data_IF_084599573522
#
_entry.id   IF_084599573522
#
_cell.length_a   1.000
_cell.length_b   1.000
_cell.length_c   1.000
_cell.angle_alpha   90.00
_cell.angle_beta   90.00
_cell.angle_gamma   90.00
#
_symmetry.space_group_name_H-M   'P 1'
#
loop_
_entity.id
_entity.type
_entity.pdbx_description
1 polymer ?
#
# COMPACT_ATOMS: atom_id res chain seq x y z
N UNK A 1 20.79 23.20 -5.64
CA UNK A 1 21.81 23.08 -4.02
C UNK A 1 21.95 21.97 -4.06
N UNK A 2 20.45 21.70 -3.22
CA UNK A 2 19.91 20.33 -2.20
C UNK A 2 20.48 18.73 -3.36
N UNK A 3 19.90 19.03 -4.92
CA UNK A 3 20.26 17.70 -5.82
C UNK A 3 21.85 17.30 -5.75
N UNK A 4 22.77 18.34 -5.84
CA UNK A 4 24.30 18.11 -5.45
C UNK A 4 24.42 17.49 -4.51
N UNK A 5 23.83 17.80 -3.12
CA UNK A 5 24.45 17.05 -2.12
C UNK A 5 24.06 15.79 -2.02
N UNK A 6 22.61 15.33 -2.36
CA UNK A 6 22.25 14.13 -2.08
C UNK A 6 23.18 12.86 -3.02
N UNK A 7 23.70 13.69 -4.05
CA UNK A 7 24.76 12.66 -4.70
C UNK A 7 25.76 11.83 -4.35
N UNK A 8 26.44 12.55 -2.69
CA UNK A 8 27.30 12.36 -1.67
C UNK A 8 27.11 11.16 -0.98
N UNK A 9 26.18 10.78 -0.47
CA UNK A 9 24.95 9.83 0.21
C UNK A 9 24.75 8.45 0.21
N UNK A 10 25.05 8.04 -1.60
CA UNK A 10 24.32 6.89 -1.88
C UNK A 10 23.28 6.80 -2.08
N UNK A 11 21.75 7.32 -1.48
CA UNK A 11 20.85 7.39 -1.62
C UNK A 11 20.37 7.24 -3.05
N UNK A 12 19.57 6.01 -3.10
CA UNK A 12 18.98 5.76 -4.45
C UNK A 12 17.56 6.91 -4.72
N UNK A 13 17.90 7.58 -5.67
CA UNK A 13 16.27 7.86 -5.86
C UNK A 13 15.17 7.71 -6.13
N UNK A 14 14.37 7.25 -5.02
CA UNK A 14 13.18 6.26 -5.63
C UNK A 14 12.56 6.73 -6.54
N UNK A 15 11.98 5.51 -7.30
CA UNK A 15 11.45 6.23 -8.75
C UNK A 15 9.69 5.46 -8.49
N UNK A 16 9.06 6.49 -9.15
CA UNK A 16 7.30 6.27 -9.31
C UNK A 16 6.99 5.93 -10.37
N UNK A 17 6.40 4.98 -10.15
CA UNK A 17 5.53 5.01 -11.68
C UNK A 17 4.37 5.72 -11.67
N UNK A 18 4.13 6.60 -12.89
CA UNK A 18 2.31 7.36 -12.83
C UNK A 18 2.08 6.71 -14.67
N UNK A 19 0.89 6.35 -14.12
CA UNK A 19 0.39 5.55 -15.39
C UNK A 19 -1.29 6.42 -15.70
N UNK A 20 -1.31 6.84 -16.60
CA UNK A 20 -2.65 7.49 -17.10
C UNK A 20 -2.67 7.72 -18.71
N UNK A 21 -3.65 7.53 -19.25
CA UNK A 21 -3.99 7.80 -20.72
C UNK A 21 -3.98 9.50 -20.84
N UNK A 22 -3.99 9.94 -19.99
CA UNK A 22 -3.81 11.49 -20.32
C UNK A 22 -2.51 11.89 -20.18
N UNK A 23 -1.93 12.68 -20.57
CA UNK A 23 -0.72 12.92 -20.99
C UNK A 23 -0.32 14.33 -20.06
N UNK A 24 -1.22 15.00 -20.14
CA UNK A 24 -1.32 16.29 -19.12
C UNK A 24 -1.25 15.75 -17.68
N UNK A 25 -2.05 14.81 -17.31
CA UNK A 25 -1.88 14.29 -15.93
C UNK A 25 -0.77 13.66 -15.76
N UNK A 26 -0.13 12.84 -16.42
CA UNK A 26 1.63 12.53 -15.80
C UNK A 26 2.02 13.60 -16.11
N UNK A 27 2.44 14.45 -16.57
CA UNK A 27 3.11 15.62 -16.88
C UNK A 27 3.30 16.23 -15.37
N UNK A 28 1.60 16.64 -15.35
CA UNK A 28 1.85 17.06 -13.73
C UNK A 28 1.97 16.75 -12.72
N UNK A 29 1.98 15.32 -12.43
CA UNK A 29 2.18 14.64 -11.44
C UNK A 29 3.93 14.21 -11.36
N UNK A 30 4.41 14.23 -12.85
CA UNK A 30 6.19 14.03 -12.90
C UNK A 30 6.84 15.25 -12.67
N UNK A 31 6.04 16.73 -12.67
CA UNK A 31 6.44 17.76 -11.99
C UNK A 31 6.53 17.92 -10.82
N UNK A 32 5.46 17.91 -10.27
CA UNK A 32 5.52 17.82 -8.88
C UNK A 32 6.26 16.61 -8.03
N UNK A 33 6.25 15.41 -8.40
CA UNK A 33 6.93 14.35 -7.89
C UNK A 33 8.51 14.74 -8.12
N UNK A 34 9.27 14.91 -9.02
CA UNK A 34 10.85 15.87 -9.33
C UNK A 34 10.50 16.92 -8.10
N UNK A 35 10.07 17.53 -8.05
CA UNK A 35 9.81 18.56 -7.25
C UNK A 35 10.25 18.17 -5.59
N UNK A 36 9.88 16.75 -5.39
CA UNK A 36 9.72 16.36 -4.08
C UNK A 36 10.67 15.11 -3.74
N UNK A 37 11.60 15.75 -5.10
CA UNK A 37 13.24 14.42 -4.93
C UNK A 37 12.88 13.09 -5.68
N UNK A 38 11.96 12.85 -5.95
CA UNK A 38 11.58 11.47 -6.72
C UNK A 38 12.01 11.53 -8.39
N UNK A 39 11.81 10.09 -8.37
CA UNK A 39 12.18 9.70 -10.04
C UNK A 39 10.90 9.08 -10.58
N UNK A 40 10.04 10.43 -11.69
CA UNK A 40 8.51 9.64 -12.17
C UNK A 40 9.23 8.88 -13.38
N UNK A 41 8.70 7.68 -13.93
CA UNK A 41 8.57 6.88 -14.96
C UNK A 41 6.83 7.12 -15.22
N UNK A 42 7.12 7.83 -16.52
CA UNK A 42 5.84 8.15 -17.30
C UNK A 42 5.53 6.69 -17.84
N UNK A 43 3.86 6.42 -17.81
CA UNK A 43 3.03 5.04 -18.84
C UNK A 43 1.67 6.07 -19.16
N UNK A 44 1.80 5.25 -20.75
CA UNK A 44 0.55 6.16 -21.17
C UNK A 44 -0.61 4.67 -21.25
N UNK A 45 -0.47 3.64 -20.98
CA UNK A 45 -1.78 2.17 -20.96
C UNK A 45 -0.97 1.55 -19.87
N UNK A 46 -2.07 0.72 -19.86
CA UNK A 46 -1.74 -0.06 -18.92
C UNK A 46 -0.68 -1.51 -19.72
N UNK A 47 -0.48 -1.99 -20.55
CA UNK A 47 0.54 -2.56 -21.29
C UNK A 47 1.60 -1.95 -21.17
N UNK A 48 2.04 -0.65 -21.25
CA UNK A 48 3.54 0.09 -21.26
C UNK A 48 3.62 0.20 -19.79
N UNK A 49 2.71 0.32 -18.66
CA UNK A 49 2.87 0.04 -17.25
C UNK A 49 3.54 -1.08 -17.09
N UNK A 50 3.22 -2.63 -17.60
CA UNK A 50 3.26 -3.63 -16.88
C UNK A 50 4.42 -3.82 -17.44
N UNK A 51 5.36 -3.61 -19.08
CA UNK A 51 6.33 -3.58 -19.43
C UNK A 51 7.38 -2.29 -18.66
N UNK A 52 6.83 -1.48 -18.22
CA UNK A 52 8.31 -0.44 -17.92
C UNK A 52 8.34 -1.32 -16.30
N UNK A 53 7.37 -2.15 -15.16
CA UNK A 53 7.62 -2.90 -14.21
C UNK A 53 8.11 -3.59 -14.19
N UNK A 54 8.56 -4.62 -15.21
CA UNK A 54 9.16 -5.75 -15.43
C UNK A 54 10.78 -5.91 -15.57
N UNK A 55 10.90 -4.03 -16.63
CA UNK A 55 12.11 -4.20 -17.15
C UNK A 55 13.06 -2.73 -15.95
N UNK A 56 12.00 -2.41 -15.76
CA UNK A 56 12.91 -1.20 -14.48
C UNK A 56 13.03 -1.60 -12.74
N UNK A 57 14.40 -1.49 -12.85
CA UNK A 57 14.25 -2.33 -10.66
C UNK A 57 13.91 -1.15 -10.01
N UNK A 58 13.81 -1.02 -8.56
CA UNK A 58 13.24 -0.16 -7.67
C UNK A 58 12.11 0.78 -8.05
N UNK A 59 11.27 0.06 -8.61
CA UNK A 59 10.20 1.20 -8.78
C UNK A 59 9.49 1.21 -7.03
N UNK A 60 9.08 2.20 -6.28
CA UNK A 60 9.07 2.23 -4.81
C UNK A 60 7.83 2.47 -4.48
N UNK A 61 6.86 3.11 -5.53
CA UNK A 61 5.23 2.92 -5.70
C UNK A 61 4.94 3.49 -7.22
N UNK A 62 3.34 3.21 -7.39
CA UNK A 62 2.52 3.08 -8.41
C UNK A 62 1.60 4.53 -8.23
N UNK A 63 1.04 5.49 -8.90
CA UNK A 63 0.24 6.12 -9.28
C UNK A 63 -0.62 5.46 -10.79
N UNK A 64 -2.27 5.26 -10.54
CA UNK A 64 -2.68 4.51 -11.96
C UNK A 64 -4.39 4.84 -12.05
N UNK A 65 -4.07 5.14 -13.09
CA UNK A 65 -5.43 5.46 -13.86
C UNK A 65 -6.48 4.30 -13.53
N UNK A 66 -7.90 3.93 -13.16
CA UNK A 66 -8.45 2.82 -13.68
C UNK A 66 -8.98 2.79 -14.75
N UNK A 67 -8.99 4.03 -15.25
CA UNK A 67 -9.96 4.44 -16.38
C UNK A 67 -9.42 4.36 -18.05
N UNK A 68 -8.50 3.15 -18.31
CA UNK A 68 -7.49 3.35 -19.41
C UNK A 68 -8.42 2.06 -20.70
N UNK A 69 -8.05 2.66 -22.04
CA UNK A 69 -8.24 1.56 -23.23
C UNK A 69 -7.58 0.98 -23.25
N UNK A 70 -8.39 -0.53 -23.69
CA UNK A 70 -7.21 -1.18 -23.86
C UNK A 70 -7.26 -2.48 -22.11
N UNK A 71 -5.97 -2.55 -21.67
CA UNK A 71 -5.68 -2.94 -20.15
C UNK A 71 -6.21 -2.38 -19.23
N UNK A 72 -7.28 -2.02 -18.46
CA UNK A 72 -7.23 -1.53 -17.78
C UNK A 72 -6.33 -1.08 -16.11
N UNK A 73 -6.66 -0.16 -15.56
CA UNK A 73 -6.06 -0.14 -14.02
C UNK A 73 -6.33 -1.54 -13.47
N UNK A 74 -7.38 -1.19 -13.14
CA UNK A 74 -7.75 -3.17 -12.35
C UNK A 74 -6.90 -4.17 -12.68
N UNK A 75 -6.88 -4.39 -14.58
CA UNK A 75 -6.04 -5.46 -14.70
C UNK A 75 -4.15 -5.45 -14.43
N UNK A 76 -4.30 -3.87 -14.72
CA UNK A 76 -3.04 -4.20 -13.61
C UNK A 76 -2.35 -3.86 -12.40
N UNK A 77 -3.22 -4.01 -11.91
CA UNK A 77 -3.39 -4.09 -10.03
C UNK A 77 -3.27 -5.77 -10.30
N UNK A 78 -3.93 -6.37 -10.91
CA UNK A 78 -4.73 -7.91 -10.51
C UNK A 78 -2.98 -8.62 -10.84
N UNK A 79 -2.09 -8.18 -12.40
CA UNK A 79 -1.40 -9.00 -12.54
C UNK A 79 0.00 -8.44 -11.68
N UNK A 80 0.27 -7.40 -11.47
CA UNK A 80 1.37 -6.76 -10.43
C UNK A 80 1.49 -7.80 -9.25
N UNK A 81 -0.39 -8.04 -8.41
CA UNK A 81 -0.15 -8.02 -7.20
C UNK A 81 0.10 -9.94 -7.30
N UNK A 82 0.44 -10.86 -8.39
CA UNK A 82 0.89 -11.86 -8.27
C UNK A 82 2.42 -11.98 -7.30
N UNK A 83 3.12 -11.07 -8.21
CA UNK A 83 4.91 -10.79 -7.72
C UNK A 83 5.07 -9.97 -6.94
N UNK A 84 4.47 -9.09 -6.72
CA UNK A 84 4.56 -7.42 -6.07
C UNK A 84 3.52 -6.83 -5.41
N UNK A 85 4.17 -6.34 -4.06
CA UNK A 85 3.60 -5.86 -2.92
C UNK A 85 3.89 -4.22 -3.27
N UNK A 86 4.19 -3.96 -4.17
CA UNK A 86 4.37 -1.91 -3.97
C UNK A 86 3.07 -1.44 -4.10
N UNK A 87 3.37 -0.24 -3.04
CA UNK A 87 2.23 0.61 -2.93
C UNK A 87 1.61 1.06 -4.07
N UNK A 88 0.33 0.58 -3.98
CA UNK A 88 -0.64 1.65 -5.28
C UNK A 88 -1.35 2.65 -4.97
N UNK A 89 -1.52 3.86 -5.25
CA UNK A 89 -2.49 4.86 -5.14
C UNK A 89 -3.45 5.01 -6.90
N UNK A 90 -4.82 4.62 -6.53
CA UNK A 90 -5.50 4.45 -7.64
C UNK A 90 -6.17 6.31 -7.68
N UNK A 91 -6.22 6.85 -9.06
CA UNK A 91 -6.62 7.96 -9.50
C UNK A 91 -7.48 8.16 -10.51
N UNK A 92 -9.06 8.15 -10.34
CA UNK A 92 -9.94 7.67 -11.16
C UNK A 92 -11.13 8.58 -11.09
N UNK A 93 -11.69 8.99 -12.45
CA UNK A 93 -12.82 10.14 -12.34
C UNK A 93 -14.02 9.30 -11.85
N UNK A 94 -13.99 8.02 -11.65
CA UNK A 94 -15.00 7.21 -10.79
C UNK A 94 -15.44 7.81 -8.99
N UNK A 95 -16.53 8.08 -8.87
CA UNK A 95 -16.88 8.70 -7.87
C UNK A 95 -18.10 7.85 -6.82
N UNK A 96 -18.78 6.61 -7.39
CA UNK A 96 -19.41 6.05 -7.09
C UNK A 96 -18.73 5.15 -5.93
N UNK A 97 -18.85 4.80 -4.65
CA UNK A 97 -18.46 4.23 -3.48
C UNK A 97 -18.14 2.96 -4.15
N UNK A 98 -19.21 2.00 -4.16
CA UNK A 98 -18.85 0.97 -5.42
C UNK A 98 -17.53 0.76 -6.29
N UNK A 99 -17.65 1.58 -6.84
CA UNK A 99 -16.02 1.93 -7.81
C UNK A 99 -14.57 2.10 -6.90
N UNK A 100 -14.76 2.69 -5.85
CA UNK A 100 -13.67 3.01 -4.61
C UNK A 100 -13.28 1.55 -4.62
N UNK A 101 -14.41 1.13 -3.51
CA UNK A 101 -14.38 -0.16 -3.09
C UNK A 101 -13.50 -1.50 -4.28
N UNK A 102 -14.30 -1.20 -4.94
CA UNK A 102 -13.67 -1.97 -6.20
C UNK A 102 -12.30 -1.94 -6.48
N UNK A 103 -11.75 -0.93 -6.76
CA UNK A 103 -10.20 -0.40 -7.07
C UNK A 103 -9.42 -0.98 -5.57
N UNK A 104 -9.89 -1.31 -4.31
CA UNK A 104 -9.46 -1.49 -3.47
C UNK A 104 -9.53 -2.93 -3.21
N UNK A 105 -10.61 -3.35 -3.16
CA UNK A 105 -10.42 -4.86 -3.15
C UNK A 105 -9.65 -5.66 -4.16
N UNK A 106 -9.27 -4.76 -5.59
CA UNK A 106 -7.99 -5.75 -6.58
C UNK A 106 -6.89 -5.37 -5.98
N UNK A 107 -6.49 -4.67 -4.53
CA UNK A 107 -5.32 -4.48 -3.96
C UNK A 107 -4.53 -3.30 -4.05
N UNK A 108 -5.51 -2.33 -4.40
CA UNK A 108 -4.82 -0.79 -4.03
C UNK A 108 -4.82 -0.48 -2.36
N UNK A 109 -3.94 0.75 -2.44
CA UNK A 109 -3.73 1.18 -0.98
C UNK A 109 -4.19 1.96 -0.99
N UNK A 110 -4.70 2.76 -2.01
CA UNK A 110 -5.11 4.46 -2.06
C UNK A 110 -5.98 5.37 -3.28
N UNK A 111 -6.64 5.42 -2.86
CA UNK A 111 -7.86 6.30 -3.71
C UNK A 111 -7.91 7.84 -3.66
N UNK A 112 -7.80 7.87 -4.82
CA UNK A 112 -8.02 9.64 -5.20
C UNK A 112 -8.59 9.71 -6.64
N UNK A 113 -10.26 10.65 -6.18
CA UNK A 113 -11.15 11.32 -7.26
C UNK A 113 -10.43 12.26 -8.07
N UNK A 114 -10.81 12.21 -9.53
CA UNK A 114 -10.40 13.02 -10.34
C UNK A 114 -11.98 14.22 -10.42
N UNK A 115 -11.68 15.46 -10.43
CA UNK A 115 -10.36 16.29 -10.56
C UNK A 115 -9.64 16.33 -8.66
N UNK A 116 -8.40 15.59 -8.99
CA UNK A 116 -7.88 16.05 -7.84
C UNK A 116 -6.73 17.52 -7.78
N UNK A 117 -6.17 17.32 -6.40
CA UNK A 117 -5.21 18.27 -6.04
C UNK A 117 -3.95 17.77 -6.08
N UNK A 118 -3.05 17.75 -6.84
CA UNK A 118 -1.66 17.45 -6.98
C UNK A 118 -0.99 17.17 -5.21
N UNK A 119 -1.11 18.11 -5.05
CA UNK A 119 -0.15 18.40 -3.61
C UNK A 119 -1.33 17.54 -2.27
N UNK A 120 -2.44 17.04 -2.90
CA UNK A 120 -3.15 16.11 -2.34
C UNK A 120 -2.71 14.27 -2.27
N UNK A 121 -2.31 14.25 -4.06
CA UNK A 121 -1.87 13.34 -4.13
C UNK A 121 -0.02 13.05 -3.95
N UNK A 122 0.54 14.26 -3.82
CA UNK A 122 1.95 14.14 -2.93
C UNK A 122 2.05 13.65 -1.47
N UNK A 123 1.21 14.16 -1.01
CA UNK A 123 0.65 13.88 0.92
C UNK A 123 0.47 12.35 0.86
N UNK A 124 -0.50 11.39 0.02
CA UNK A 124 -0.38 10.33 -0.03
C UNK A 124 0.78 8.95 -0.26
N UNK A 125 1.41 10.06 -1.47
CA UNK A 125 2.28 9.19 -2.18
C UNK A 125 3.62 9.54 -0.63
N UNK A 126 4.15 10.50 -0.16
CA UNK A 126 4.55 10.37 1.35
C UNK A 126 4.36 9.31 2.39
N UNK A 127 3.27 9.30 2.62
CA UNK A 127 2.69 8.86 4.00
C UNK A 127 2.84 6.96 3.31
N UNK A 128 2.63 6.83 2.10
CA UNK A 128 2.80 4.99 1.63
C UNK A 128 4.38 5.25 1.64
N UNK A 129 5.20 5.98 0.73
CA UNK A 129 6.51 5.34 1.16
C UNK A 129 6.94 5.27 2.37
N UNK A 130 6.60 6.55 3.34
CA UNK A 130 7.05 6.75 4.89
C UNK A 130 6.93 5.35 5.49
N UNK A 131 5.97 4.30 5.11
CA UNK A 131 5.46 2.84 5.36
C UNK A 131 6.81 2.00 5.16
N UNK A 132 6.87 1.83 3.91
CA UNK A 132 7.97 1.37 3.66
C UNK A 132 8.99 1.42 3.85
N UNK A 133 9.60 2.33 4.36
CA UNK A 133 11.01 3.40 4.27
C UNK A 133 11.54 2.77 5.92
N UNK A 134 10.59 3.00 6.95
CA UNK A 134 10.78 3.06 8.37
C UNK A 134 12.06 1.57 8.31
N UNK A 135 12.85 1.79 7.84
CA UNK A 135 14.36 0.86 8.61
C UNK A 135 14.63 1.15 9.92
N UNK A 136 14.42 0.83 10.85
CA UNK A 136 15.74 0.37 12.34
C UNK A 136 16.37 1.98 12.54
N UNK A 137 16.02 2.12 13.60
CA UNK A 137 16.80 2.49 15.04
C UNK A 137 16.16 2.38 16.40
N UNK A 138 16.35 0.62 16.35
CA UNK A 138 16.51 0.29 17.79
C UNK A 138 17.44 -0.87 17.81
N UNK A 139 17.74 -0.65 19.51
CA UNK A 139 19.47 -1.60 19.71
C UNK A 139 18.73 -3.11 19.31
N UNK A 140 17.36 -3.23 19.92
CA UNK A 140 16.70 -4.83 20.11
C UNK A 140 15.89 -5.05 18.52
N UNK A 141 15.44 -6.04 17.73
CA UNK A 141 14.70 -6.00 17.01
C UNK A 141 12.87 -6.05 17.95
N UNK A 142 12.10 -5.12 17.33
CA UNK A 142 10.65 -5.42 17.88
C UNK A 142 10.28 -6.61 17.38
N UNK A 143 9.45 -7.50 17.54
CA UNK A 143 9.44 -9.08 17.22
C UNK A 143 8.03 -9.29 18.27
N UNK A 144 7.43 -9.59 17.75
CA UNK A 144 6.00 -10.13 18.24
C UNK A 144 5.46 -11.45 17.45
N UNK A 145 5.24 -12.05 18.70
CA UNK A 145 4.71 -13.34 18.28
C UNK A 145 3.12 -13.41 18.60
N UNK A 146 2.55 -13.86 17.69
CA UNK A 146 0.82 -14.44 17.57
C UNK A 146 0.56 -15.44 16.92
N UNK A 147 -0.19 -16.03 17.69
CA UNK A 147 -0.65 -17.53 17.42
C UNK A 147 0.53 -18.11 16.25
N UNK A 148 0.45 -18.46 15.20
CA UNK A 148 1.45 -18.94 14.20
C UNK A 148 2.53 -18.03 13.60
N UNK A 149 1.75 -16.49 13.75
CA UNK A 149 3.01 -15.50 13.68
C UNK A 149 3.84 -14.84 14.32
N UNK A 150 5.16 -14.37 13.37
CA UNK A 150 6.31 -13.93 14.19
C UNK A 150 6.64 -12.88 13.09
N UNK A 151 6.26 -11.38 13.36
CA UNK A 151 6.06 -10.48 13.22
C UNK A 151 7.33 -9.57 13.39
N UNK A 152 7.83 -8.91 12.45
CA UNK A 152 9.44 -7.72 12.66
C UNK A 152 9.08 -7.07 12.20
N UNK A 153 8.77 -5.84 13.33
CA UNK A 153 8.46 -3.91 12.98
C UNK A 153 9.24 -3.85 11.81
N UNK A 154 11.04 -4.15 12.45
CA UNK A 154 11.97 -2.84 12.03
C UNK A 154 12.28 -3.39 10.40
N UNK A 155 12.25 -4.39 9.65
CA UNK A 155 12.44 -5.26 8.72
C UNK A 155 10.85 -5.39 7.87
N UNK A 156 9.86 -5.24 8.58
CA UNK A 156 8.72 -5.51 8.02
C UNK A 156 8.28 -6.51 7.48
N UNK A 157 9.16 -7.55 7.96
CA UNK A 157 8.56 -9.23 7.50
C UNK A 157 7.63 -9.98 8.75
N UNK A 158 6.69 -10.43 8.06
CA UNK A 158 5.79 -11.49 8.51
C UNK A 158 6.44 -12.88 8.14
N UNK A 159 6.38 -13.56 9.14
CA UNK A 159 6.79 -15.26 9.12
C UNK A 159 5.60 -15.78 9.69
N UNK A 160 5.62 -17.28 9.46
CA UNK A 160 4.94 -18.45 10.24
C UNK A 160 6.00 -18.86 11.36
N UNK A 161 5.53 -19.68 12.09
CA UNK A 161 6.73 -19.94 13.00
C UNK A 161 7.73 -21.17 12.16
N UNK A 162 7.04 -22.01 11.51
CA UNK A 162 7.60 -22.39 10.78
C UNK A 162 8.96 -21.90 9.54
N UNK A 163 8.58 -20.46 9.47
CA UNK A 163 9.62 -19.66 8.31
C UNK A 163 9.30 -19.39 7.03
N UNK A 164 8.48 -19.93 6.82
CA UNK A 164 7.45 -19.57 5.68
C UNK A 164 7.10 -17.68 5.25
N UNK A 165 7.48 -17.15 4.49
CA UNK A 165 7.41 -15.85 4.57
C UNK A 165 6.01 -15.50 4.20
N UNK A 166 5.28 -14.39 4.74
CA UNK A 166 4.04 -14.48 3.83
C UNK A 166 4.29 -12.63 3.40
N UNK A 167 3.83 -12.72 2.53
CA UNK A 167 4.10 -11.32 1.45
C UNK A 167 2.71 -10.51 1.95
N UNK A 168 3.21 -9.36 2.79
CA UNK A 168 1.84 -7.93 3.16
C UNK A 168 2.30 -6.64 2.41
N UNK A 169 1.23 -6.08 2.06
CA UNK A 169 1.69 -4.74 1.63
C UNK A 169 1.71 -4.05 2.95
N UNK A 170 2.44 -2.32 2.60
CA UNK A 170 2.51 -1.85 3.80
C UNK A 170 1.22 -1.64 4.47
N UNK A 171 -0.01 -1.66 4.18
CA UNK A 171 -1.26 -1.29 5.13
C UNK A 171 -1.38 -2.86 5.73
N UNK A 172 -1.54 -3.87 5.40
CA UNK A 172 -1.99 -5.29 5.43
C UNK A 172 -0.73 -4.97 6.75
N UNK A 173 0.38 -4.89 6.46
CA UNK A 173 1.62 -5.07 7.70
C UNK A 173 0.53 -4.17 8.88
N UNK A 174 0.85 -2.96 8.72
CA UNK A 174 0.20 -1.83 9.62
C UNK A 174 -0.90 -2.46 10.41
N UNK A 175 -1.71 -3.02 9.83
CA UNK A 175 -3.27 -3.28 10.21
C UNK A 175 -2.83 -4.64 10.93
N UNK A 176 -2.23 -5.63 10.68
CA UNK A 176 -1.75 -6.40 11.64
C UNK A 176 -0.63 -6.28 12.51
N UNK A 177 0.13 -5.39 12.22
CA UNK A 177 0.63 -4.87 13.56
C UNK A 177 0.22 -4.23 14.53
N UNK A 178 -0.61 -3.21 14.21
CA UNK A 178 -1.80 -2.67 15.15
C UNK A 178 -2.35 -3.38 15.90
N UNK A 179 -2.87 -4.84 15.42
CA UNK A 179 -3.46 -5.43 15.85
C UNK A 179 -2.84 -6.23 16.68
N UNK A 180 -1.62 -6.94 16.69
CA UNK A 180 -0.96 -7.43 16.93
C UNK A 180 0.09 -6.98 18.52
N UNK A 181 0.09 -5.82 18.42
CA UNK A 181 0.88 -4.91 19.87
C UNK A 181 -0.32 -4.65 20.85
N UNK A 182 -1.61 -5.10 20.39
CA UNK A 182 -2.04 -4.85 20.72
C UNK A 182 -3.42 -5.96 21.57
N UNK A 183 -3.46 -7.20 21.94
CA UNK A 183 -3.77 -8.36 21.57
C UNK A 183 -5.17 -8.37 22.62
N UNK A 184 -6.33 -9.21 22.07
CA UNK A 184 -7.49 -9.32 23.12
C UNK A 184 -8.44 -7.46 22.78
N UNK A 185 -7.35 -6.84 22.60
CA UNK A 185 -8.17 -5.43 22.07
C UNK A 185 -9.06 -5.28 21.01
N UNK A 186 -10.41 -4.94 21.13
CA UNK A 186 -10.93 -4.59 19.52
C UNK A 186 -10.92 -3.18 19.38
N UNK A 187 -10.71 -3.16 17.62
CA UNK A 187 -10.38 -2.01 17.38
C UNK A 187 -11.36 -1.69 16.31
N UNK A 188 -12.13 -0.29 16.28
CA UNK A 188 -12.93 -0.17 15.43
C UNK A 188 -12.71 0.10 13.94
N UNK A 189 -13.28 -0.33 12.95
CA UNK A 189 -12.83 -0.30 11.61
C UNK A 189 -12.29 0.80 11.10
N UNK A 190 -12.65 2.64 11.58
CA UNK A 190 -12.53 3.76 12.04
C UNK A 190 -11.50 3.97 12.85
N UNK A 191 -10.68 3.37 14.03
CA UNK A 191 -9.88 3.37 14.63
C UNK A 191 -8.74 2.83 13.85
N UNK A 192 -8.68 1.86 13.02
CA UNK A 192 -7.72 1.02 12.24
C UNK A 192 -7.53 2.15 11.14
N UNK A 193 -8.33 3.06 10.81
CA UNK A 193 -8.03 3.81 9.40
C UNK A 193 -7.39 4.81 9.93
N UNK A 194 -7.78 5.38 10.95
CA UNK A 194 -6.90 6.60 11.47
C UNK A 194 -5.56 6.29 11.79
N UNK A 195 -5.43 5.55 12.83
CA UNK A 195 -4.05 4.42 13.13
C UNK A 195 -2.85 4.26 11.75
N UNK A 196 -3.51 3.89 10.87
CA UNK A 196 -2.98 3.05 10.09
C UNK A 196 -2.70 3.92 9.06
N UNK A 197 -3.52 4.61 8.10
CA UNK A 197 -3.59 5.77 7.10
C UNK A 197 -2.74 6.81 7.93
N UNK A 198 -3.09 7.20 8.73
CA UNK A 198 -2.99 8.67 9.60
C UNK A 198 -3.84 9.79 8.87
N UNK A 199 -4.96 9.82 8.15
CA UNK A 199 -5.84 10.34 7.60
C UNK A 199 -7.37 10.32 8.34
N UNK A 200 -7.89 11.46 8.37
CA UNK A 200 -9.84 11.42 8.60
C UNK A 200 -9.99 11.06 7.46
N UNK A 201 -11.09 10.30 6.92
CA UNK A 201 -11.84 10.03 5.69
C UNK A 201 -12.95 9.72 6.18
N UNK A 202 -13.89 9.70 5.26
CA UNK A 202 -15.14 9.29 5.30
C UNK A 202 -15.80 7.67 4.33
N UNK A 203 -14.29 7.46 3.98
CA UNK A 203 -14.78 6.23 3.45
C UNK A 203 -13.70 4.60 4.26
N UNK A 204 -13.36 5.30 5.80
CA UNK A 204 -12.63 4.25 6.03
C UNK A 204 -12.96 2.77 6.90
N UNK A 205 -14.07 2.34 6.97
CA UNK A 205 -15.05 1.44 7.86
C UNK A 205 -14.82 0.35 6.39
N UNK A 206 -14.87 0.20 4.72
CA UNK A 206 -15.08 -0.34 4.04
C UNK A 206 -13.94 -0.69 3.66
N UNK A 207 -12.78 0.27 3.74
CA UNK A 207 -11.44 0.09 3.19
C UNK A 207 -11.10 -0.39 4.04
N UNK A 208 -11.15 -0.81 5.14
CA UNK A 208 -10.30 -1.59 6.27
C UNK A 208 -11.00 -3.00 5.98
N UNK A 209 -12.05 -3.15 5.45
CA UNK A 209 -12.55 -4.71 5.85
C UNK A 209 -12.10 -5.20 4.98
N UNK A 210 -12.10 -4.44 3.37
CA UNK A 210 -11.16 -5.50 2.13
C UNK A 210 -9.68 -5.61 2.70
N UNK A 211 -9.01 -5.15 3.02
CA UNK A 211 -7.83 -5.05 3.80
C UNK A 211 -7.90 -6.29 4.81
N UNK A 212 -8.33 -6.03 5.60
CA UNK A 212 -8.68 -7.32 6.44
C UNK A 212 -8.86 -8.39 5.34
N UNK A 213 -9.59 -8.63 4.91
CA UNK A 213 -10.08 -9.89 4.08
C UNK A 213 -8.66 -10.41 3.35
N UNK A 214 -8.00 -9.65 2.95
CA UNK A 214 -7.00 -9.71 2.15
C UNK A 214 -6.16 -10.74 2.80
N UNK A 215 -5.78 -9.67 4.02
CA UNK A 215 -4.61 -10.32 5.09
C UNK A 215 -4.83 -11.78 6.03
N UNK A 216 -6.05 -11.94 5.95
CA UNK A 216 -6.89 -12.79 6.25
C UNK A 216 -6.75 -13.75 5.17
N UNK A 217 -6.81 -14.09 3.65
CA UNK A 217 -6.30 -15.19 3.33
C UNK A 217 -5.22 -15.23 2.89
N UNK A 218 -4.27 -14.35 3.14
CA UNK A 218 -2.78 -14.25 3.00
C UNK A 218 -1.89 -15.11 4.26
N UNK A 219 -3.10 -14.93 5.47
CA UNK A 219 -2.30 -15.47 6.15
C UNK A 219 -3.23 -16.92 6.60
N UNK A 220 -4.44 -17.60 6.12
CA UNK A 220 -5.09 -18.70 6.06
C UNK A 220 -4.24 -19.66 5.12
N UNK A 221 -3.65 -18.62 3.47
CA UNK A 221 -2.51 -19.97 3.08
C UNK A 221 -1.58 -20.06 3.36
N UNK A 222 -0.73 -19.44 4.16
CA UNK A 222 0.34 -19.62 4.75
C UNK A 222 0.48 -20.38 5.58
N UNK A 223 -0.64 -20.48 7.02
CA UNK A 223 -0.65 -21.54 8.18
C UNK A 223 -1.75 -22.09 8.06
N UNK A 224 -1.82 -23.05 7.25
CA UNK A 224 -2.89 -24.18 7.09
C UNK A 224 -4.25 -23.90 7.44
N UNK A 225 -4.60 -22.44 7.46
CA UNK A 225 -6.25 -22.25 7.58
C UNK A 225 -6.08 -21.66 8.59
N UNK A 226 -5.30 -21.39 10.17
CA UNK A 226 -5.69 -20.75 10.76
C UNK A 226 -6.12 -19.32 10.38
N UNK A 227 -6.92 -18.98 11.70
CA UNK A 227 -7.80 -17.81 11.57
C UNK A 227 -7.20 -16.84 12.84
N UNK A 228 -5.91 -16.21 11.95
CA UNK A 228 -5.25 -15.33 13.51
C UNK A 228 -6.11 -13.82 13.76
N UNK A 229 -6.69 -13.27 12.44
CA UNK A 229 -7.78 -11.99 13.27
C UNK A 229 -8.92 -11.94 12.99
N UNK A 230 -9.56 -11.83 14.01
CA UNK A 230 -11.12 -12.12 14.48
C UNK A 230 -12.05 -10.65 14.36
N UNK A 231 -13.16 -11.01 13.98
CA UNK A 231 -14.40 -10.33 13.98
C UNK A 231 -15.37 -9.94 15.10
N UNK A 232 -15.01 -9.07 15.58
CA UNK A 232 -16.30 -8.85 16.67
C UNK A 232 -17.39 -8.03 16.00
N UNK A 233 -18.40 -9.08 15.77
CA UNK A 233 -19.54 -8.32 15.03
C UNK A 233 -20.45 -7.08 15.74
N UNK A 234 -20.23 -6.05 14.63
CA UNK A 234 -20.54 -4.73 14.99
C UNK A 234 -20.01 -3.74 15.61
N UNK A 235 -18.49 -4.20 16.21
CA UNK A 235 -17.47 -3.09 17.09
C UNK A 235 -16.30 -3.20 15.74
N UNK A 236 -15.88 -4.42 15.51
CA UNK A 236 -14.53 -4.29 14.79
C UNK A 236 -13.79 -5.16 14.56
N UNK A 237 -12.37 -5.55 14.47
CA UNK A 237 -11.27 -6.55 14.88
C UNK A 237 -10.24 -6.28 15.66
N UNK A 238 -9.86 -7.58 16.17
CA UNK A 238 -9.06 -8.41 16.87
C UNK A 238 -7.98 -9.46 16.90
N UNK A 239 -6.62 -9.78 17.36
CA UNK A 239 -6.42 -10.73 17.66
C UNK A 239 -6.03 -11.21 19.29
N UNK A 240 -5.84 -12.49 19.23
CA UNK A 240 -6.17 -13.20 20.66
C UNK A 240 -4.37 -13.79 20.75
N UNK A 241 -4.15 -13.54 22.06
CA UNK A 241 -2.86 -13.58 23.00
C UNK A 241 -2.60 -15.50 22.31
#
# INVERSE_FOLDING_TARGET
LRLLESKKRGFQVMKIIVVDDDKEIVELLSIYLKNEGYEPIAAYSGKEALTKIATTPDIGLMILDIMMPGITGIDVIKELRKDSDIPIIVVSAKTGDMDKIQGLITGADDYVVKPFNPLEVMARVRSLLRRSQKKVTSDKPDILEIGPLVINKDSHEVKTIAGNVIQLTALEFGILYLLASHPNRVFSADEIFERVWQQESVVSAKTVMVHVSHLRDKIQKATDGEEVIQTVWGVGYKVEA
#
